data_IF_671530918436
#
_entry.id   IF_671530918436
#
_cell.length_a   1.000
_cell.length_b   1.000
_cell.length_c   1.000
_cell.angle_alpha   90.00
_cell.angle_beta   90.00
_cell.angle_gamma   90.00
#
_symmetry.space_group_name_H-M   'P 1'
#
loop_
_entity.id
_entity.type
_entity.pdbx_description
1 polymer ?
#
# COMPACT_ATOMS: atom_id res chain seq x y z
N UNK A 1 -4.08 16.90 36.14
CA UNK A 1 -3.34 16.64 34.52
C UNK A 1 -2.86 15.25 34.25
N UNK A 2 -4.10 15.02 33.33
CA UNK A 2 -3.56 13.82 33.02
C UNK A 2 -2.34 13.31 32.09
N UNK A 3 -1.44 12.75 32.36
CA UNK A 3 -0.65 11.91 32.05
C UNK A 3 -0.27 11.59 30.30
N UNK A 4 -0.70 12.38 29.28
CA UNK A 4 -0.14 12.51 27.92
C UNK A 4 0.76 11.16 27.67
N UNK A 5 0.24 9.77 27.87
CA UNK A 5 1.11 8.76 27.34
C UNK A 5 2.04 9.11 26.05
N UNK A 6 3.13 9.73 25.59
CA UNK A 6 3.79 10.09 24.89
C UNK A 6 4.29 8.35 23.74
N UNK A 7 3.10 8.03 23.13
CA UNK A 7 3.19 6.77 22.41
C UNK A 7 4.35 7.00 21.47
N UNK A 8 5.31 5.95 22.02
CA UNK A 8 6.31 5.82 21.50
C UNK A 8 6.32 5.02 20.19
N UNK A 9 6.28 5.33 18.83
CA UNK A 9 6.01 4.66 18.34
C UNK A 9 7.15 3.73 17.48
N UNK A 10 7.01 2.18 17.96
CA UNK A 10 7.98 1.29 17.95
C UNK A 10 8.70 1.44 16.48
N UNK A 11 9.72 1.21 16.59
CA UNK A 11 11.10 1.58 15.06
C UNK A 11 10.52 1.04 13.96
N UNK A 12 9.92 -0.62 14.29
CA UNK A 12 9.68 -1.69 13.23
C UNK A 12 8.54 -2.19 13.31
N UNK A 13 7.44 -1.63 13.86
CA UNK A 13 6.15 -2.42 14.42
C UNK A 13 6.19 -4.05 14.53
N UNK A 14 7.89 -4.44 15.05
CA UNK A 14 8.17 -5.42 15.44
C UNK A 14 8.20 -6.36 13.62
N UNK A 15 8.24 -5.92 12.64
CA UNK A 15 7.85 -6.06 11.29
C UNK A 15 9.43 -6.67 11.25
N UNK A 16 10.73 -6.35 12.01
CA UNK A 16 12.13 -7.00 11.64
C UNK A 16 12.55 -5.99 10.19
N UNK A 17 13.52 -6.66 10.05
CA UNK A 17 14.18 -6.57 8.19
C UNK A 17 12.84 -6.31 7.42
N UNK A 18 11.82 -6.70 7.24
CA UNK A 18 10.43 -6.78 6.51
C UNK A 18 9.98 -5.55 6.25
N UNK A 19 9.95 -4.76 7.51
CA UNK A 19 9.66 -3.50 7.93
C UNK A 19 10.27 -2.67 7.42
N UNK A 20 11.73 -2.86 7.15
CA UNK A 20 12.57 -1.44 6.69
C UNK A 20 12.82 -1.78 5.24
N UNK A 21 12.54 -3.24 4.31
CA UNK A 21 12.57 -3.32 3.13
C UNK A 21 11.48 -2.91 2.22
N UNK A 22 9.81 -3.09 3.27
CA UNK A 22 8.63 -2.87 2.50
C UNK A 22 8.33 -1.18 2.80
N UNK A 23 9.05 -0.80 4.22
CA UNK A 23 8.73 0.68 4.72
C UNK A 23 9.56 1.90 5.12
N UNK A 24 10.97 1.03 4.83
CA UNK A 24 11.52 2.04 5.89
C UNK A 24 11.98 3.49 5.17
N UNK A 25 11.36 3.96 4.13
CA UNK A 25 11.34 4.91 3.56
C UNK A 25 10.08 5.71 3.31
N UNK A 26 8.60 4.89 3.89
CA UNK A 26 7.14 5.20 3.79
C UNK A 26 7.12 6.99 4.50
N UNK A 27 6.01 7.59 3.68
CA UNK A 27 5.78 8.52 4.97
C UNK A 27 5.12 8.22 6.00
N UNK A 28 4.84 6.96 6.27
CA UNK A 28 3.77 6.72 7.34
C UNK A 28 4.93 6.32 8.61
N UNK A 29 6.17 5.75 8.09
CA UNK A 29 6.79 5.12 8.61
C UNK A 29 8.64 6.19 9.26
N UNK A 30 8.35 7.40 8.47
CA UNK A 30 9.14 8.39 8.31
C UNK A 30 9.06 9.24 10.12
N UNK A 31 10.28 9.91 10.67
CA UNK A 31 9.90 10.79 11.79
C UNK A 31 10.87 12.06 11.18
N UNK A 32 10.26 13.17 12.00
CA UNK A 32 11.15 14.46 12.04
C UNK A 32 11.10 14.85 11.02
N UNK A 33 12.64 15.23 10.30
CA UNK A 33 12.98 16.02 9.21
C UNK A 33 12.55 14.87 8.06
N UNK A 34 13.07 13.70 8.15
CA UNK A 34 12.72 12.82 7.18
C UNK A 34 11.27 12.82 6.49
N UNK A 35 10.25 12.89 7.54
CA UNK A 35 8.66 12.81 7.70
C UNK A 35 8.64 14.03 6.59
N UNK A 36 8.73 15.40 7.53
CA UNK A 36 8.84 16.82 6.47
C UNK A 36 9.20 16.85 5.11
N UNK A 37 9.83 16.26 4.77
CA UNK A 37 10.61 15.78 3.85
C UNK A 37 9.36 15.04 2.72
N UNK A 38 9.24 13.74 3.25
CA UNK A 38 8.86 12.87 2.47
C UNK A 38 7.28 13.77 1.97
N UNK A 39 6.50 14.21 3.18
CA UNK A 39 5.23 14.66 3.19
C UNK A 39 5.03 15.62 2.22
N UNK A 40 6.54 16.53 1.82
CA UNK A 40 6.11 17.91 1.19
C UNK A 40 6.27 17.60 -0.44
N UNK A 41 7.18 16.06 -0.67
CA UNK A 41 6.58 16.17 -1.84
C UNK A 41 5.31 15.34 -2.80
N UNK A 42 4.48 15.03 -1.61
CA UNK A 42 3.05 15.19 -1.61
C UNK A 42 2.21 16.55 -1.34
N UNK A 43 2.34 17.29 -0.87
CA UNK A 43 1.17 18.34 -0.56
C UNK A 43 0.63 19.08 -2.00
N UNK A 44 1.40 19.14 -3.12
CA UNK A 44 0.82 19.85 -4.40
C UNK A 44 -0.01 18.32 -4.53
N UNK A 45 0.05 17.04 -4.38
CA UNK A 45 -0.72 16.06 -4.71
C UNK A 45 -2.26 16.23 -3.82
N UNK A 46 -2.48 16.65 -2.75
CA UNK A 46 -3.14 16.59 -1.90
C UNK A 46 -3.79 17.83 -1.58
N UNK A 47 -3.78 18.76 -2.56
CA UNK A 47 -4.16 20.76 -2.18
C UNK A 47 -5.48 20.40 -2.87
N UNK A 48 -6.28 21.22 -2.47
CA UNK A 48 -7.76 21.80 -2.33
C UNK A 48 -7.84 21.83 -3.56
N UNK A 49 -7.54 22.29 -4.60
CA UNK A 49 -6.84 22.38 -6.20
C UNK A 49 -7.52 21.15 -6.81
N UNK A 50 -6.14 20.03 -6.44
CA UNK A 50 -6.25 19.00 -6.84
C UNK A 50 -7.04 17.98 -6.35
N UNK A 51 -7.33 17.83 -5.30
CA UNK A 51 -8.85 17.34 -4.77
C UNK A 51 -9.88 17.71 -5.41
N UNK A 52 -10.51 18.99 -5.65
CA UNK A 52 -11.33 19.07 -7.02
C UNK A 52 -11.23 18.32 -7.93
N UNK A 53 -10.02 18.15 -8.73
CA UNK A 53 -9.69 17.55 -9.95
C UNK A 53 -10.18 16.06 -9.53
N UNK A 54 -9.53 15.34 -8.86
CA UNK A 54 -9.99 13.82 -8.37
C UNK A 54 -11.35 13.76 -8.18
N UNK A 55 -12.09 14.65 -7.62
CA UNK A 55 -13.80 14.45 -7.46
C UNK A 55 -14.44 13.88 -8.61
N UNK A 56 -14.17 14.54 -9.85
CA UNK A 56 -14.60 14.09 -10.86
C UNK A 56 -14.33 12.39 -11.26
N UNK A 57 -13.00 11.97 -11.08
CA UNK A 57 -12.54 10.90 -11.60
C UNK A 57 -13.10 10.08 -10.58
N UNK A 58 -13.30 10.27 -9.53
CA UNK A 58 -13.65 9.30 -8.31
C UNK A 58 -15.50 9.12 -8.78
N UNK A 59 -15.92 9.85 -9.28
CA UNK A 59 -17.51 10.04 -9.22
C UNK A 59 -17.60 9.02 -10.21
N UNK A 60 -16.72 8.94 -11.67
CA UNK A 60 -16.90 8.76 -12.58
C UNK A 60 -16.42 6.80 -12.53
N UNK A 61 -15.76 6.77 -11.66
CA UNK A 61 -14.68 5.27 -11.35
C UNK A 61 -16.46 4.65 -10.30
N UNK A 62 -16.97 5.38 -9.43
CA UNK A 62 -18.07 4.69 -9.02
C UNK A 62 -18.93 4.44 -9.46
N UNK A 63 -19.46 5.11 -10.57
CA UNK A 63 -20.75 5.28 -11.62
C UNK A 63 -20.41 3.75 -12.37
N UNK A 64 -19.35 3.69 -12.91
CA UNK A 64 -19.06 2.85 -13.74
C UNK A 64 -18.77 1.30 -12.67
N UNK A 65 -18.39 1.37 -11.83
CA UNK A 65 -18.15 0.06 -10.82
C UNK A 65 -19.55 0.10 -10.42
N UNK A 66 -20.39 0.46 -10.29
CA UNK A 66 -21.53 0.54 -9.54
C UNK A 66 -22.90 -0.15 -10.39
N UNK A 67 -22.58 0.37 -12.12
CA UNK A 67 -23.18 0.03 -13.20
C UNK A 67 -23.12 -1.83 -13.40
N UNK A 68 -21.31 -2.05 -13.14
CA UNK A 68 -20.92 -3.72 -13.11
C UNK A 68 -21.95 -4.40 -12.29
N UNK A 69 -21.78 -3.85 -10.70
CA UNK A 69 -22.30 -4.37 -9.67
C UNK A 69 -23.95 -5.15 -10.38
N UNK A 70 -24.73 -3.60 -10.42
CA UNK A 70 -25.85 -3.61 -11.08
C UNK A 70 -26.20 -5.11 -12.37
N UNK A 71 -25.61 -4.87 -13.27
CA UNK A 71 -25.25 -5.98 -14.31
C UNK A 71 -24.76 -7.18 -14.10
N UNK A 72 -23.73 -7.42 -13.64
CA UNK A 72 -23.11 -8.87 -12.96
C UNK A 72 -23.60 -9.59 -11.78
N UNK A 73 -23.90 -8.67 -10.71
CA UNK A 73 -24.24 -9.05 -9.20
C UNK A 73 -25.57 -8.77 -8.96
N UNK A 74 -26.42 -8.08 -9.87
CA UNK A 74 -27.64 -8.42 -9.54
C UNK A 74 -27.73 -6.99 -8.17
N UNK A 75 -26.94 -6.42 -8.42
CA UNK A 75 -27.17 -5.43 -7.28
C UNK A 75 -26.49 -5.74 -5.63
N UNK A 76 -25.92 -6.77 -5.96
CA UNK A 76 -25.59 -6.80 -4.07
C UNK A 76 -24.05 -6.85 -4.36
N UNK A 77 -23.53 -5.53 -3.24
CA UNK A 77 -22.40 -5.07 -3.28
C UNK A 77 -22.20 -6.43 -1.69
N UNK A 78 -20.52 -6.36 -1.82
CA UNK A 78 -19.91 -7.39 -1.11
C UNK A 78 -18.97 -6.15 0.06
N UNK A 79 -18.32 -6.27 0.47
CA UNK A 79 -16.93 -5.72 1.32
C UNK A 79 -15.78 -5.55 0.31
N UNK A 80 -15.82 -6.63 0.18
CA UNK A 80 -14.56 -7.04 -1.18
C UNK A 80 -14.69 -6.23 -2.85
N UNK A 81 -16.08 -5.98 -3.09
CA UNK A 81 -16.44 -4.56 -3.97
C UNK A 81 -15.84 -3.88 -3.54
N UNK A 82 -15.92 -2.96 -2.15
CA UNK A 82 -15.48 -1.44 -1.71
C UNK A 82 -14.56 -1.37 -1.50
N UNK A 83 -13.73 -2.50 -1.27
CA UNK A 83 -12.01 -2.32 -0.72
C UNK A 83 -11.68 -2.29 -2.46
N UNK A 84 -11.93 -2.91 -3.21
CA UNK A 84 -11.31 -3.48 -4.67
C UNK A 84 -11.84 -2.08 -5.47
N UNK A 85 -13.00 -1.26 -5.19
CA UNK A 85 -13.30 0.03 -5.72
C UNK A 85 -12.39 0.87 -5.45
N UNK A 86 -12.12 0.94 -3.77
CA UNK A 86 -11.20 2.06 -3.18
C UNK A 86 -9.74 1.93 -3.58
N UNK A 87 -9.29 0.98 -3.64
CA UNK A 87 -8.06 -0.03 -4.31
C UNK A 87 -7.89 0.85 -6.10
N UNK A 88 -8.44 0.68 -6.47
CA UNK A 88 -8.90 1.21 -7.99
C UNK A 88 -8.89 2.51 -8.18
N UNK A 89 -9.58 3.29 -7.14
CA UNK A 89 -9.72 4.49 -7.45
C UNK A 89 -8.19 5.56 -6.73
N UNK A 90 -7.45 4.67 -5.86
CA UNK A 90 -6.31 5.08 -5.09
C UNK A 90 -5.22 4.60 -6.17
N UNK A 91 -5.56 3.85 -6.59
CA UNK A 91 -4.06 3.64 -7.86
C UNK A 91 -4.25 4.73 -9.31
N UNK A 92 -5.44 4.65 -9.52
CA UNK A 92 -5.75 5.64 -10.70
C UNK A 92 -5.35 7.29 -10.03
N UNK A 93 -5.83 7.65 -9.11
CA UNK A 93 -4.60 8.94 -8.13
C UNK A 93 -3.40 9.04 -8.51
N UNK A 94 -2.99 7.79 -7.86
CA UNK A 94 -1.37 7.73 -7.62
C UNK A 94 -0.56 7.96 -8.78
N UNK A 95 -1.58 7.20 -9.54
CA UNK A 95 -0.31 6.84 -11.27
C UNK A 95 -0.87 8.46 -12.19
N UNK A 96 -1.76 8.94 -12.03
CA UNK A 96 -2.31 9.65 -12.28
C UNK A 96 -3.03 9.40 -14.07
N UNK A 97 -3.49 7.95 -13.82
CA UNK A 97 -3.47 7.56 -15.23
C UNK A 97 -5.29 6.43 -15.11
N UNK A 98 -5.32 5.73 -15.76
CA UNK A 98 -6.64 4.75 -15.94
C UNK A 98 -5.56 3.47 -16.09
N UNK A 99 -5.92 2.41 -14.93
CA UNK A 99 -5.27 1.33 -14.61
C UNK A 99 -5.89 0.02 -14.99
N UNK A 100 -5.80 -0.54 -15.77
CA UNK A 100 -5.99 -1.47 -16.86
C UNK A 100 -6.34 -2.92 -15.79
N UNK A 101 -7.07 -3.79 -16.04
CA UNK A 101 -7.59 -4.95 -14.99
C UNK A 101 -6.71 -5.79 -14.85
N UNK A 102 -5.17 -5.90 -15.72
CA UNK A 102 -3.85 -6.59 -15.63
C UNK A 102 -2.98 -6.51 -14.70
N UNK A 103 -3.13 -4.35 -15.18
CA UNK A 103 -2.02 -3.80 -13.64
C UNK A 103 -2.80 -4.11 -12.79
N UNK A 104 -4.12 -3.62 -12.46
CA UNK A 104 -4.89 -4.18 -10.84
C UNK A 104 -5.11 -5.07 -10.57
N UNK A 105 -4.84 -6.69 -10.98
CA UNK A 105 -4.64 -7.87 -10.52
C UNK A 105 -3.36 -8.32 -10.65
N UNK A 106 -2.42 -7.46 -11.31
CA UNK A 106 -0.79 -7.84 -10.75
C UNK A 106 -0.80 -6.48 -9.28
N UNK A 107 -1.43 -5.16 -9.21
CA UNK A 107 -1.77 -4.56 -8.13
C UNK A 107 -2.00 -5.48 -6.95
N UNK A 108 -3.16 -6.28 -6.76
CA UNK A 108 -3.72 -7.26 -6.10
C UNK A 108 -2.69 -8.26 -5.61
N UNK A 109 -2.25 -8.96 -6.56
CA UNK A 109 -0.81 -10.29 -5.77
C UNK A 109 -0.34 -9.29 -5.20
N UNK A 110 0.44 -8.45 -5.65
CA UNK A 110 1.83 -7.59 -4.86
C UNK A 110 1.31 -7.44 -3.78
N UNK A 111 -0.24 -6.80 -3.40
CA UNK A 111 -0.89 -6.55 -2.15
C UNK A 111 -0.81 -7.92 -1.28
N UNK A 112 -1.26 -8.97 -1.90
CA UNK A 112 -1.27 -10.15 -1.11
C UNK A 112 -0.14 -10.71 -1.12
N UNK A 113 0.88 -10.59 -1.48
CA UNK A 113 2.70 -10.71 -1.10
C UNK A 113 3.21 -9.69 -0.24
N UNK A 114 2.46 -8.64 0.08
CA UNK A 114 3.04 -7.88 0.81
C UNK A 114 2.13 -8.03 2.27
N UNK A 115 0.90 -9.02 2.12
CA UNK A 115 0.00 -9.64 3.45
C UNK A 115 0.76 -10.63 4.13
N UNK A 116 1.37 -11.46 3.26
CA UNK A 116 2.09 -12.71 3.40
C UNK A 116 3.23 -12.42 4.41
N UNK A 117 3.96 -11.59 3.84
CA UNK A 117 5.32 -11.13 4.18
C UNK A 117 5.44 -10.41 5.55
N UNK A 118 4.23 -9.40 5.88
CA UNK A 118 3.83 -9.05 6.95
C UNK A 118 3.65 -10.38 8.13
N UNK A 119 2.19 -11.11 7.53
CA UNK A 119 2.11 -12.55 8.51
C UNK A 119 3.16 -13.58 8.52
N UNK A 120 4.35 -13.48 7.82
CA UNK A 120 5.31 -14.62 8.56
C UNK A 120 6.67 -13.69 9.33
N UNK A 121 6.14 -12.25 9.57
CA UNK A 121 6.74 -11.71 10.53
C UNK A 121 6.38 -12.38 12.16
N UNK A 122 4.77 -12.47 12.29
CA UNK A 122 4.41 -13.28 13.44
C UNK A 122 4.77 -14.67 13.34
N UNK A 123 4.71 -15.42 12.79
CA UNK A 123 5.71 -16.75 12.51
C UNK A 123 7.20 -17.23 13.18
N UNK A 124 7.81 -15.64 12.62
CA UNK A 124 9.20 -16.03 12.81
C UNK A 124 10.03 -15.33 13.31
N UNK A 125 10.56 -15.41 14.67
CA UNK A 125 10.77 -14.96 15.15
C UNK A 125 12.17 -14.11 14.76
N UNK A 126 12.77 -15.11 14.17
CA UNK A 126 14.41 -15.19 13.70
C UNK A 126 14.24 -13.66 12.65
N UNK A 127 13.23 -13.40 12.01
CA UNK A 127 12.99 -11.60 11.46
C UNK A 127 13.94 -10.90 11.82
N UNK A 128 13.80 -10.32 12.95
CA UNK A 128 14.45 -9.91 14.01
C UNK A 128 15.98 -9.68 14.07
N UNK A 129 16.79 -10.81 13.82
CA UNK A 129 17.98 -11.01 13.58
C UNK A 129 18.85 -10.27 12.63
N UNK A 130 19.80 -9.63 12.84
CA UNK A 130 20.49 -8.45 11.89
C UNK A 130 20.98 -9.21 10.55
N UNK A 131 21.41 -10.77 10.77
CA UNK A 131 21.72 -10.95 9.34
C UNK A 131 20.63 -12.31 8.64
N UNK A 132 19.48 -12.37 9.51
CA UNK A 132 18.34 -12.79 8.89
C UNK A 132 18.40 -12.70 7.58
N UNK A 133 18.38 -11.35 7.24
CA UNK A 133 17.99 -10.93 5.41
C UNK A 133 19.26 -11.51 4.37
N UNK A 134 20.54 -11.79 5.07
CA UNK A 134 21.32 -12.83 4.23
C UNK A 134 21.05 -14.05 3.76
N UNK A 135 19.97 -15.07 4.82
CA UNK A 135 19.79 -16.56 5.37
C UNK A 135 18.86 -16.96 3.76
N UNK A 136 19.05 -17.83 3.04
CA UNK A 136 18.24 -18.21 2.06
C UNK A 136 16.85 -18.95 2.30
N UNK A 137 16.07 -18.05 3.16
CA UNK A 137 14.48 -18.27 3.70
C UNK A 137 13.48 -17.96 3.04
N UNK A 138 12.66 -18.94 2.86
CA UNK A 138 11.12 -18.57 2.07
C UNK A 138 10.94 -17.06 1.90
N UNK A 139 10.86 -15.95 3.42
CA UNK A 139 10.52 -15.10 3.46
C UNK A 139 11.19 -13.84 2.51
N UNK A 140 12.54 -14.17 2.65
CA UNK A 140 13.37 -13.64 1.74
C UNK A 140 13.47 -13.93 0.09
N UNK A 141 13.20 -14.99 -0.51
CA UNK A 141 12.50 -15.25 -1.43
C UNK A 141 11.49 -14.48 -1.89
N UNK A 142 10.55 -14.27 -1.08
CA UNK A 142 9.10 -13.63 -1.07
C UNK A 142 9.59 -11.85 -1.28
N UNK A 143 10.07 -11.95 -0.30
CA UNK A 143 10.79 -10.28 0.14
C UNK A 143 11.60 -9.66 -1.87
N UNK A 144 12.48 -10.87 -2.24
CA UNK A 144 12.94 -10.38 -3.57
C UNK A 144 12.10 -10.38 -4.90
N UNK A 145 11.58 -11.48 -4.65
CA UNK A 145 10.23 -11.49 -5.91
C UNK A 145 9.39 -10.33 -5.92
N UNK A 146 8.96 -10.00 -4.52
CA UNK A 146 8.33 -8.66 -4.40
C UNK A 146 8.57 -7.31 -5.14
N UNK A 147 9.89 -7.71 -4.19
CA UNK A 147 10.80 -6.19 -4.76
C UNK A 147 11.02 -6.02 -6.57
N UNK A 148 11.48 -7.39 -6.91
CA UNK A 148 11.28 -7.56 -8.62
C UNK A 148 10.15 -7.04 -9.02
N UNK A 149 9.01 -7.54 -9.04
CA UNK A 149 7.89 -7.55 -9.48
C UNK A 149 7.16 -5.84 -9.48
N UNK A 150 7.37 -5.51 -8.18
CA UNK A 150 7.19 -4.18 -7.80
C UNK A 150 8.05 -2.91 -8.57
N UNK A 151 9.50 -3.07 -8.58
CA UNK A 151 10.09 -2.38 -9.85
C UNK A 151 9.56 -2.74 -11.21
N UNK A 152 9.42 -4.01 -11.58
CA UNK A 152 8.92 -3.82 -12.63
C UNK A 152 7.41 -3.36 -13.57
N UNK A 153 6.59 -3.12 -12.20
CA UNK A 153 5.35 -2.25 -12.45
C UNK A 153 5.55 -1.01 -12.59
N UNK A 154 6.52 -0.61 -11.87
CA UNK A 154 6.65 1.17 -11.83
C UNK A 154 8.15 1.67 -12.61
N UNK A 155 8.27 0.44 -13.61
CA UNK A 155 9.40 1.35 -14.35
C UNK A 155 9.07 1.49 -16.10
N UNK A 156 7.53 2.28 -15.49
CA UNK A 156 6.77 2.74 -16.88
C UNK A 156 6.57 4.67 -16.37
#
# INVERSE_FOLDING_TARGET
>A
MAKQHKYERLKDFRLGCVFRQLFGHAAGTASGEAHKRIRSTFDGCYSAESVTQTVEMMEEECKHYLRLIVEEKKGIITMDDLILLTFRMLMKFTYGRDITEDELQELIELRALVGTLIADTFTNPFIKFPFYKYLPTGTNQRMAEFERRWLQFNKW
#
